data_IF_757860866445
#
_entry.id   IF_757860866445
#
_cell.length_a   1.000
_cell.length_b   1.000
_cell.length_c   1.000
_cell.angle_alpha   90.00
_cell.angle_beta   90.00
_cell.angle_gamma   90.00
#
_symmetry.space_group_name_H-M   'P 1'
#
loop_
_entity.id
_entity.type
_entity.pdbx_description
1 polymer ?
#
# COMPACT_ATOMS: atom_id res chain seq x y z
N UNK A 1 -10.90 13.29 40.54
CA UNK A 1 -9.98 12.23 40.24
C UNK A 1 -10.17 10.68 39.36
N UNK A 2 -11.29 10.33 39.56
CA UNK A 2 -11.85 9.43 38.91
C UNK A 2 -12.06 9.29 37.12
N UNK A 3 -12.55 10.14 36.81
CA UNK A 3 -12.61 11.33 35.40
C UNK A 3 -11.53 11.35 34.63
N UNK A 4 -10.49 11.75 34.87
CA UNK A 4 -9.00 12.25 34.35
C UNK A 4 -8.43 10.29 34.17
N UNK A 5 -8.28 9.67 35.17
CA UNK A 5 -8.00 8.46 35.14
C UNK A 5 -8.18 7.85 33.91
N UNK A 6 -10.01 7.66 33.71
CA UNK A 6 -10.79 7.57 32.70
C UNK A 6 -9.63 7.69 31.23
N UNK A 7 -9.84 9.13 31.45
CA UNK A 7 -9.36 9.91 29.91
C UNK A 7 -8.14 9.50 29.40
N UNK A 8 -6.91 9.22 30.48
CA UNK A 8 -5.95 8.58 30.05
C UNK A 8 -5.53 7.61 29.87
N UNK A 9 -6.45 6.75 30.15
CA UNK A 9 -6.11 4.54 29.66
C UNK A 9 -7.21 5.34 28.20
N UNK A 10 -7.48 5.94 27.96
CA UNK A 10 -8.65 5.76 26.55
C UNK A 10 -7.71 6.52 25.46
N UNK A 11 -6.83 7.82 26.16
CA UNK A 11 -5.82 7.58 25.19
C UNK A 11 -4.26 6.99 24.58
N UNK A 12 -3.89 6.26 26.09
CA UNK A 12 -3.23 4.85 25.78
C UNK A 12 -3.46 3.73 24.72
N UNK A 13 -5.08 3.73 24.45
CA UNK A 13 -5.52 3.23 23.47
C UNK A 13 -5.78 4.00 22.46
N UNK A 14 -5.30 4.61 22.40
CA UNK A 14 -5.47 5.82 20.93
C UNK A 14 -4.08 5.12 20.30
N UNK A 15 -4.32 3.67 19.48
CA UNK A 15 -3.19 3.56 19.20
C UNK A 15 -2.97 3.94 17.45
N UNK A 16 -1.71 4.28 17.23
CA UNK A 16 -1.73 4.75 15.48
C UNK A 16 -2.08 4.17 14.65
N UNK A 17 -3.26 4.69 14.20
CA UNK A 17 -3.76 4.03 12.51
C UNK A 17 -2.50 4.08 11.46
N UNK A 18 -1.90 3.08 11.56
CA UNK A 18 -1.04 3.12 10.42
C UNK A 18 -1.17 2.68 9.38
N UNK A 19 -1.99 3.62 8.05
CA UNK A 19 -2.62 3.19 7.01
C UNK A 19 -1.73 2.46 6.21
N UNK A 20 -1.12 1.00 6.19
CA UNK A 20 -0.48 0.53 5.78
C UNK A 20 -1.21 -0.10 3.79
N UNK A 21 -1.00 0.52 2.59
CA UNK A 21 -1.41 0.40 1.53
C UNK A 21 -0.23 -0.28 0.47
N UNK A 22 -0.74 -1.81 -0.09
CA UNK A 22 -0.36 -1.99 -1.27
C UNK A 22 -0.85 -1.61 -2.51
N UNK A 23 -0.10 -1.13 -3.45
CA UNK A 23 -0.58 -1.23 -4.56
C UNK A 23 -0.97 -2.58 -5.30
N UNK A 24 -2.08 -2.89 -5.39
CA UNK A 24 -2.35 -4.28 -6.18
C UNK A 24 -3.32 -4.06 -7.47
N UNK A 25 -3.22 -3.48 -8.30
CA UNK A 25 -4.20 -2.83 -9.37
C UNK A 25 -4.05 -1.63 -10.20
N UNK A 26 -3.44 -1.88 -11.72
CA UNK A 26 -3.53 -1.08 -12.38
C UNK A 26 -4.95 -0.93 -13.48
N UNK A 27 -5.52 0.06 -13.69
CA UNK A 27 -6.03 1.23 -14.93
C UNK A 27 -5.32 1.62 -15.64
N UNK A 28 -5.83 1.66 -16.88
CA UNK A 28 -5.11 2.48 -17.85
C UNK A 28 -6.88 2.52 -18.95
N UNK A 29 -6.85 4.22 -19.13
CA UNK A 29 -7.91 4.40 -19.41
C UNK A 29 -9.30 3.83 -18.78
N UNK A 30 -10.11 3.43 -19.66
CA UNK A 30 -11.26 2.87 -18.92
C UNK A 30 -10.75 0.97 -19.13
N UNK A 31 -9.74 0.91 -18.69
CA UNK A 31 -9.34 -0.99 -18.83
C UNK A 31 -8.75 -0.99 -17.32
N UNK A 32 -9.98 -2.07 -16.26
CA UNK A 32 -9.24 -1.99 -15.22
C UNK A 32 -8.39 -3.58 -14.97
N UNK A 33 -7.35 -3.91 -15.41
CA UNK A 33 -6.03 -5.34 -15.16
C UNK A 33 -6.77 -5.96 -14.13
N UNK A 34 -6.43 -7.58 -13.53
CA UNK A 34 -6.86 -8.05 -12.68
C UNK A 34 -5.66 -7.66 -12.09
N UNK A 35 -6.27 -7.89 -10.19
CA UNK A 35 -5.32 -8.19 -9.53
C UNK A 35 -3.74 -8.55 -9.68
N UNK A 36 -2.15 -7.84 -9.07
CA UNK A 36 -1.68 -8.49 -10.11
C UNK A 36 -0.41 -8.37 -11.11
N UNK A 37 -1.78 -8.16 -11.70
CA UNK A 37 -1.65 -8.06 -13.66
C UNK A 37 -0.67 -7.12 -13.88
N UNK A 38 0.92 -6.89 -14.72
CA UNK A 38 1.27 -5.73 -14.90
C UNK A 38 2.15 -4.99 -13.85
N UNK A 39 1.62 -5.92 -12.13
CA UNK A 39 2.16 -5.25 -11.07
C UNK A 39 2.79 -6.35 -10.48
N UNK A 40 4.17 -6.19 -9.79
CA UNK A 40 4.98 -6.76 -9.17
C UNK A 40 4.32 -6.69 -7.61
N UNK A 41 3.88 -7.91 -7.22
CA UNK A 41 3.50 -8.01 -5.96
C UNK A 41 4.55 -8.04 -4.64
N UNK A 42 4.21 -7.01 -3.77
CA UNK A 42 4.71 -7.29 -2.61
C UNK A 42 4.66 -8.63 -1.97
N UNK A 43 6.22 -8.95 -1.28
CA UNK A 43 6.44 -10.16 -0.32
C UNK A 43 6.53 -10.03 1.27
N UNK A 44 7.08 -8.84 1.37
CA UNK A 44 6.69 -7.75 3.26
C UNK A 44 6.03 -8.14 3.55
N UNK A 45 4.45 -8.45 3.38
CA UNK A 45 3.50 -7.99 4.85
C UNK A 45 2.50 -6.86 4.27
N UNK A 46 3.11 -5.85 3.81
CA UNK A 46 2.65 -4.49 3.83
C UNK A 46 3.15 -3.89 4.62
N UNK A 47 4.58 -4.18 5.26
CA UNK A 47 5.45 -3.63 6.06
C UNK A 47 6.31 -2.20 5.26
N UNK A 48 6.14 -0.85 5.97
CA UNK A 48 6.53 0.12 5.44
C UNK A 48 8.64 -0.33 5.39
N UNK A 49 8.76 0.43 3.61
CA UNK A 49 10.53 0.44 3.68
C UNK A 49 10.90 1.73 4.88
N UNK A 50 11.53 1.62 5.35
CA UNK A 50 11.93 3.01 6.67
C UNK A 50 13.24 3.85 6.15
N UNK A 51 14.23 2.55 5.95
CA UNK A 51 15.22 2.65 5.72
C UNK A 51 15.69 3.59 4.01
N UNK A 52 16.10 4.69 3.98
CA UNK A 52 16.35 5.81 2.64
C UNK A 52 17.27 5.37 1.71
N UNK A 53 18.08 4.45 2.58
CA UNK A 53 19.16 4.24 1.04
C UNK A 53 18.94 2.60 0.86
N UNK A 54 18.09 1.88 1.11
CA UNK A 54 17.77 0.28 0.83
C UNK A 54 17.19 0.76 -0.50
N UNK A 55 18.16 -0.40 -1.41
CA UNK A 55 17.40 -0.68 -2.64
C UNK A 55 16.11 -1.22 -2.65
N UNK A 56 15.46 -1.32 -1.61
CA UNK A 56 14.03 -1.73 -1.77
C UNK A 56 12.80 -0.57 -1.55
N UNK A 57 13.39 1.12 -1.38
CA UNK A 57 12.58 1.93 -1.56
C UNK A 57 12.02 2.29 -3.27
N UNK A 58 12.65 1.16 -4.27
CA UNK A 58 12.16 1.70 -5.37
C UNK A 58 10.99 0.84 -5.73
N UNK A 59 10.99 -0.94 -5.29
CA UNK A 59 9.79 -1.47 -5.75
C UNK A 59 9.11 -2.60 -4.32
N UNK A 60 10.37 -2.17 -3.44
CA UNK A 60 9.96 -3.11 -1.96
C UNK A 60 10.80 -4.48 -2.35
N UNK A 61 10.70 -5.34 -1.78
CA UNK A 61 10.94 -6.92 -2.36
C UNK A 61 9.69 -7.63 -2.53
N UNK A 62 9.31 -7.65 -3.78
CA UNK A 62 9.17 -8.51 -4.99
C UNK A 62 9.11 -9.63 -5.32
N UNK A 63 7.98 -10.60 -6.15
CA UNK A 63 8.26 -11.60 -6.92
C UNK A 63 8.42 -10.77 -8.51
N UNK A 64 9.63 -11.77 -8.43
CA UNK A 64 10.08 -11.24 -10.35
C UNK A 64 8.60 -11.50 -10.92
N UNK A 65 8.31 -10.76 -12.10
CA UNK A 65 7.28 -10.88 -13.06
C UNK A 65 7.96 -10.13 -14.87
N UNK A 66 7.38 -10.90 -15.25
CA UNK A 66 7.63 -10.80 -16.68
C UNK A 66 6.42 -10.47 -17.74
N UNK A 67 5.50 -9.62 -16.98
CA UNK A 67 4.21 -9.47 -18.05
C UNK A 67 4.03 -7.56 -18.04
N UNK A 68 4.99 -7.47 -19.20
CA UNK A 68 4.76 -6.10 -19.74
C UNK A 68 3.46 -5.32 -20.28
N UNK A 69 3.22 -4.54 -20.14
CA UNK A 69 1.97 -3.55 -20.98
C UNK A 69 3.00 -2.29 -21.91
N UNK A 70 2.17 -2.49 -22.87
CA UNK A 70 2.69 -1.20 -24.20
C UNK A 70 1.22 0.09 -23.39
N UNK A 71 1.57 1.24 -23.41
CA UNK A 71 0.75 2.05 -22.69
C UNK A 71 1.28 3.72 -23.70
N UNK A 72 0.00 3.95 -24.45
CA UNK A 72 -0.21 5.12 -24.92
C UNK A 72 0.69 6.50 -24.45
N UNK A 73 1.84 7.00 -25.24
CA UNK A 73 2.07 8.48 -24.45
C UNK A 73 1.32 9.40 -24.09
N UNK A 74 -0.07 9.27 -23.99
CA UNK A 74 -0.68 10.54 -23.10
C UNK A 74 -2.00 9.37 -22.63
N UNK A 75 -1.77 8.14 -22.46
CA UNK A 75 -2.58 7.16 -21.26
C UNK A 75 -2.91 7.56 -20.42
N UNK A 76 -3.45 8.31 -19.27
CA UNK A 76 -4.01 8.14 -17.50
C UNK A 76 -3.88 6.74 -17.46
N UNK A 77 -3.02 6.27 -16.23
CA UNK A 77 -3.30 5.31 -15.60
C UNK A 77 -3.30 5.77 -14.31
N UNK A 78 -3.63 4.69 -13.67
CA UNK A 78 -4.48 4.80 -11.88
C UNK A 78 -4.22 3.73 -10.98
N UNK A 79 -4.25 3.89 -9.74
CA UNK A 79 -3.93 3.13 -8.92
C UNK A 79 -5.69 2.81 -8.66
N UNK A 80 -6.42 0.97 -8.86
CA UNK A 80 -7.40 1.37 -8.66
C UNK A 80 -7.96 0.62 -7.26
N UNK A 81 -6.90 0.13 -6.23
CA UNK A 81 -7.94 -0.32 -4.92
C UNK A 81 -7.32 0.89 -3.87
N UNK A 82 -8.90 0.84 -3.38
CA UNK A 82 -8.63 1.47 -2.03
C UNK A 82 -8.42 0.43 -0.55
N UNK A 83 -8.22 -0.60 -1.01
CA UNK A 83 -7.93 -1.69 0.34
C UNK A 83 -6.89 -0.89 1.16
N UNK A 84 -6.93 0.31 1.80
CA UNK A 84 -6.35 0.45 3.44
C UNK A 84 -6.45 -0.89 3.84
N UNK A 85 -5.61 -1.75 4.36
CA UNK A 85 -5.49 -2.72 5.25
C UNK A 85 -5.38 -2.16 6.55
N UNK A 86 -6.55 -1.79 7.36
CA UNK A 86 -6.70 -0.97 8.76
C UNK A 86 -6.24 -2.58 9.30
N UNK A 87 -4.32 -2.83 9.87
CA UNK A 87 -4.20 -3.23 11.20
C UNK A 87 -4.66 -2.94 12.23
N UNK A 88 -5.24 -2.88 12.83
CA UNK A 88 -5.89 -2.99 14.36
C UNK A 88 -5.01 -3.86 15.24
#
# INVERSE_FOLDING_TARGET
MKIATLFAAIMALAQSVSAHYTFQQLSVGSTKYPVFQYIRQNLNYNSPVTDLDSHDLRCKPLQAKNDGIIIGVKSCFSKTDRHILWDS
#
